data_IF_926966130601
#
_entry.id   IF_926966130601
#
_cell.length_a   1.000
_cell.length_b   1.000
_cell.length_c   1.000
_cell.angle_alpha   90.00
_cell.angle_beta   90.00
_cell.angle_gamma   90.00
#
_symmetry.space_group_name_H-M   'P 1'
#
loop_
_entity.id
_entity.type
_entity.pdbx_description
1 polymer ?
#
# COMPACT_ATOMS: atom_id res chain seq x y z
N UNK A 1 -3.46 6.65 17.26
CA UNK A 1 -3.66 6.75 15.94
C UNK A 1 -4.78 6.70 14.99
N UNK A 2 -5.31 7.21 14.09
CA UNK A 2 -6.17 7.27 13.70
C UNK A 2 -5.65 7.19 11.86
N UNK A 3 -6.45 6.61 10.85
CA UNK A 3 -5.99 6.78 9.41
C UNK A 3 -7.43 7.03 8.60
N UNK A 4 -7.96 7.89 7.97
CA UNK A 4 -8.40 7.74 6.90
C UNK A 4 -8.08 8.29 5.60
N UNK A 5 -9.22 8.14 4.44
CA UNK A 5 -8.76 8.66 3.36
C UNK A 5 -9.93 8.74 2.59
N UNK A 6 -10.20 10.37 1.95
CA UNK A 6 -10.86 10.56 1.05
C UNK A 6 -11.49 10.13 0.06
N UNK A 7 -10.60 8.59 -0.51
CA UNK A 7 -10.35 7.70 -1.70
C UNK A 7 -11.72 6.72 -1.08
N UNK A 8 -11.86 6.73 0.22
CA UNK A 8 -12.68 6.23 0.54
C UNK A 8 -14.63 6.65 1.18
N UNK A 9 -15.40 6.12 0.73
CA UNK A 9 -17.16 6.62 0.70
C UNK A 9 -17.79 5.36 1.41
N UNK A 10 -17.93 5.51 2.69
CA UNK A 10 -19.36 4.88 3.00
C UNK A 10 -18.26 3.43 3.03
N UNK A 11 -17.26 3.46 3.47
CA UNK A 11 -16.93 1.66 3.02
C UNK A 11 -16.15 1.40 1.76
N UNK A 12 -16.53 2.50 0.78
CA UNK A 12 -16.15 1.61 -0.31
C UNK A 12 -15.02 2.65 -1.32
N UNK A 13 -14.22 1.93 -1.98
CA UNK A 13 -12.89 2.68 -2.81
C UNK A 13 -13.49 3.28 -3.86
N UNK A 14 -13.34 4.24 -4.07
CA UNK A 14 -13.73 5.15 -5.39
C UNK A 14 -12.97 4.23 -7.01
N UNK A 15 -13.47 4.35 -7.57
CA UNK A 15 -13.56 3.53 -9.00
C UNK A 15 -11.72 4.27 -9.06
N UNK A 16 -11.32 5.02 -9.36
CA UNK A 16 -10.20 5.58 -9.87
C UNK A 16 -8.84 5.01 -9.25
N UNK A 17 -8.95 3.92 -7.77
CA UNK A 17 -8.24 3.55 -7.34
C UNK A 17 -7.75 2.05 -7.43
N UNK A 18 -7.73 2.18 -8.81
CA UNK A 18 -7.87 0.13 -9.64
C UNK A 18 -8.57 0.21 -10.49
N UNK A 19 -8.92 -0.70 -11.21
CA UNK A 19 -9.30 -1.61 -12.80
C UNK A 19 -9.67 -0.63 -13.19
N UNK A 20 -10.57 -0.26 -12.66
CA UNK A 20 -12.44 0.50 -12.90
C UNK A 20 -11.85 2.45 -13.13
N UNK A 21 -10.51 2.41 -12.95
CA UNK A 21 -10.14 3.95 -13.28
C UNK A 21 -9.12 3.90 -14.64
N UNK A 22 -8.46 5.51 -14.98
CA UNK A 22 -8.28 5.87 -16.56
C UNK A 22 -6.57 5.75 -16.23
N UNK A 23 -5.80 5.37 -15.14
CA UNK A 23 -4.46 5.56 -14.94
C UNK A 23 -3.52 4.26 -14.79
N UNK A 24 -2.70 3.72 -15.70
CA UNK A 24 -2.21 2.41 -15.92
C UNK A 24 -0.66 2.30 -16.40
N UNK A 25 -0.18 1.39 -16.21
CA UNK A 25 1.48 1.42 -16.23
C UNK A 25 1.24 0.49 -17.48
N UNK A 26 2.59 0.49 -18.40
CA UNK A 26 2.55 -0.59 -19.48
C UNK A 26 2.04 -2.10 -19.68
N UNK A 27 1.83 -2.77 -18.27
CA UNK A 27 1.86 -3.58 -18.06
C UNK A 27 0.03 -3.73 -17.67
N UNK A 28 -0.89 -2.45 -18.07
CA UNK A 28 -1.93 -2.14 -17.56
C UNK A 28 -2.69 -2.44 -16.03
N UNK A 29 -1.39 -1.97 -15.15
CA UNK A 29 -1.52 -2.05 -13.97
C UNK A 29 -2.34 -0.94 -13.31
N UNK A 30 -2.92 -1.16 -12.58
CA UNK A 30 -3.80 0.47 -12.29
C UNK A 30 -2.34 1.17 -11.50
N UNK A 31 -2.28 2.67 -11.44
CA UNK A 31 -0.70 3.18 -10.97
C UNK A 31 -1.23 4.35 -10.24
N UNK A 32 -3.15 4.89 -10.23
CA UNK A 32 -3.33 5.97 -9.29
C UNK A 32 -3.60 5.58 -8.07
N UNK A 33 -2.66 6.10 -7.20
CA UNK A 33 -2.77 5.74 -5.86
C UNK A 33 -3.41 6.36 -4.80
N UNK A 34 -4.05 5.48 -3.83
CA UNK A 34 -4.96 5.69 -2.87
C UNK A 34 -4.47 7.17 -2.12
N UNK A 35 -5.25 8.14 -1.53
CA UNK A 35 -4.44 8.79 -0.39
C UNK A 35 -5.03 8.54 0.82
N UNK A 36 -4.23 8.84 2.12
CA UNK A 36 -4.66 8.72 2.99
C UNK A 36 -4.22 9.83 3.91
N UNK A 37 -4.79 10.00 5.27
CA UNK A 37 -4.04 11.00 6.38
C UNK A 37 -4.27 9.94 7.77
N UNK A 38 -3.10 10.32 8.62
CA UNK A 38 -2.75 9.98 9.37
C UNK A 38 -3.32 11.35 10.89
N UNK A 39 -3.81 11.03 12.00
CA UNK A 39 -4.17 11.78 12.74
C UNK A 39 -3.69 10.95 14.65
N UNK A 40 -3.72 12.16 15.05
CA UNK A 40 -3.09 11.49 16.58
C UNK A 40 -2.37 10.60 16.36
N UNK A 41 -0.79 10.69 15.97
CA UNK A 41 0.10 9.59 16.07
C UNK A 41 0.92 10.17 17.16
N UNK A 42 1.24 8.73 17.86
CA UNK A 42 2.03 9.61 19.02
C UNK A 42 3.38 10.14 18.84
N UNK A 43 3.63 10.99 19.82
CA UNK A 43 4.57 12.22 19.84
C UNK A 43 6.18 11.89 19.66
N UNK A 44 6.33 10.33 19.83
CA UNK A 44 7.77 9.96 19.67
C UNK A 44 7.75 9.39 18.15
N UNK A 45 6.59 9.26 17.62
CA UNK A 45 6.75 8.65 16.15
C UNK A 45 7.81 9.91 15.11
N UNK A 46 8.51 9.10 14.65
CA UNK A 46 10.10 9.65 13.61
C UNK A 46 9.45 9.31 12.32
N UNK A 47 8.92 8.41 11.57
CA UNK A 47 8.22 7.74 10.47
C UNK A 47 7.28 6.64 10.84
N UNK A 48 6.23 7.15 9.55
CA UNK A 48 5.71 5.93 9.24
C UNK A 48 5.81 4.69 7.70
N UNK A 49 5.11 3.36 8.23
CA UNK A 49 5.02 2.59 6.91
C UNK A 49 3.81 2.05 6.80
N UNK A 50 3.90 1.91 5.12
CA UNK A 50 2.31 1.29 5.28
C UNK A 50 2.27 0.03 4.44
N UNK A 51 1.00 -1.17 5.03
CA UNK A 51 1.62 -2.19 3.74
C UNK A 51 -0.29 -2.36 3.24
N UNK A 52 -0.74 -2.04 2.19
CA UNK A 52 -1.82 -2.34 1.69
C UNK A 52 -2.19 -3.35 0.91
N UNK A 53 -2.57 -4.20 1.46
CA UNK A 53 -3.23 -5.89 1.40
C UNK A 53 -4.64 -6.48 0.80
N UNK A 54 -4.65 -7.17 -0.10
CA UNK A 54 -5.53 -8.23 -0.42
C UNK A 54 -6.03 -9.27 0.24
N UNK A 55 -6.07 -9.80 1.03
CA UNK A 55 -6.15 -10.84 1.63
C UNK A 55 -7.47 -11.73 1.25
N UNK A 56 -8.32 -11.33 0.51
CA UNK A 56 -9.89 -12.06 -0.31
C UNK A 56 -9.02 -12.23 -1.30
N UNK A 57 -7.46 -12.38 -2.07
CA UNK A 57 -7.20 -12.61 -3.39
C UNK A 57 -6.53 -14.16 -3.36
N UNK A 58 -6.46 -14.91 -2.05
CA UNK A 58 -6.02 -16.45 -1.55
C UNK A 58 -6.51 -16.87 -2.99
N UNK A 59 -7.75 -17.44 -3.87
CA UNK A 59 -8.25 -18.32 -4.90
C UNK A 59 -7.16 -18.09 -6.00
N UNK A 60 -7.35 -16.76 -6.29
CA UNK A 60 -6.07 -16.85 -7.45
C UNK A 60 -4.62 -16.52 -7.29
N UNK A 61 -4.45 -16.42 -5.97
CA UNK A 61 -2.88 -16.49 -5.26
C UNK A 61 -2.34 -17.75 -4.93
N UNK A 62 -2.92 -18.88 -4.70
CA UNK A 62 -2.58 -20.16 -4.39
C UNK A 62 -2.51 -20.05 -3.06
N UNK A 63 -3.38 -19.08 -1.91
CA UNK A 63 -3.16 -18.89 -0.72
C UNK A 63 -2.77 -17.70 0.10
N UNK A 64 -1.68 -17.09 -0.74
CA UNK A 64 -1.01 -16.16 0.05
C UNK A 64 -1.65 -14.56 -0.21
N UNK A 65 -0.87 -13.36 0.82
CA UNK A 65 -2.03 -12.28 0.61
C UNK A 65 -1.54 -11.56 -0.40
N UNK A 66 -2.07 -10.96 -1.02
CA UNK A 66 -1.77 -9.65 -2.24
C UNK A 66 -1.36 -8.80 -1.98
N UNK A 67 -0.17 -8.14 -2.24
CA UNK A 67 0.66 -7.19 -1.61
C UNK A 67 0.28 -5.32 -2.77
N UNK A 68 -0.37 -4.58 -2.65
CA UNK A 68 -0.88 -3.46 -3.14
C UNK A 68 0.03 -2.45 -3.35
N UNK A 69 0.23 -1.99 -2.07
CA UNK A 69 1.93 -1.14 -2.01
C UNK A 69 2.31 -1.20 -0.51
N UNK A 70 4.05 -1.11 -0.93
CA UNK A 70 5.00 -1.02 0.35
C UNK A 70 5.24 0.48 0.49
N UNK A 71 5.14 1.14 1.39
CA UNK A 71 6.45 2.37 1.02
C UNK A 71 6.72 2.64 2.72
N UNK A 72 7.98 3.36 3.07
CA UNK A 72 8.60 3.21 3.87
C UNK A 72 9.11 4.90 4.84
N UNK A 73 9.22 4.88 5.49
CA UNK A 73 9.92 6.27 5.46
C UNK A 73 9.46 7.76 5.52
N UNK A 74 8.10 7.21 5.34
CA UNK A 74 7.39 8.53 5.33
C UNK A 74 7.11 9.55 6.68
N UNK A 75 7.65 10.80 6.79
CA UNK A 75 7.63 11.87 7.72
C UNK A 75 6.64 13.00 7.45
N UNK A 76 5.72 13.07 6.84
CA UNK A 76 4.55 12.94 6.96
C UNK A 76 3.33 12.83 7.11
N UNK A 77 2.11 12.98 7.23
CA UNK A 77 0.74 12.46 7.98
C UNK A 77 -0.18 12.68 6.68
N UNK A 78 -0.18 13.05 5.99
CA UNK A 78 -0.97 13.46 4.85
C UNK A 78 -0.65 13.08 3.66
N UNK A 79 -1.05 12.24 2.71
CA UNK A 79 -0.40 11.23 1.18
C UNK A 79 -1.51 11.68 0.51
N UNK A 80 -1.34 12.43 -0.63
CA UNK A 80 -2.25 12.86 -1.24
C UNK A 80 -2.53 11.95 -2.48
N UNK A 81 -3.91 12.01 -3.44
CA UNK A 81 -4.05 11.29 -4.61
C UNK A 81 -2.79 11.08 -5.07
N UNK A 82 -2.39 10.10 -6.07
CA UNK A 82 -1.47 9.67 -7.06
C UNK A 82 0.09 9.93 -6.70
N UNK A 83 0.63 9.89 -5.40
CA UNK A 83 1.86 10.56 -5.11
C UNK A 83 2.88 9.02 -5.54
N UNK A 84 2.51 7.97 -5.03
CA UNK A 84 3.12 7.20 -5.37
C UNK A 84 4.34 6.81 -6.33
N UNK A 85 3.56 7.43 -7.81
CA UNK A 85 4.25 7.24 -8.92
C UNK A 85 5.26 8.66 -8.77
N UNK A 86 5.46 10.07 -8.07
CA UNK A 86 6.18 10.99 -8.19
C UNK A 86 6.95 11.60 -6.77
N UNK A 87 6.27 10.72 -5.57
CA UNK A 87 6.70 11.02 -4.60
C UNK A 87 8.23 10.61 -4.29
N UNK A 88 9.57 11.72 -3.72
CA UNK A 88 10.47 11.29 -4.11
C UNK A 88 10.91 11.85 -2.49
N UNK A 89 10.11 11.49 -1.24
CA UNK A 89 9.89 11.56 -0.33
C UNK A 89 9.93 10.78 1.06
N UNK A 90 9.83 9.69 0.48
CA UNK A 90 9.65 8.07 1.28
C UNK A 90 10.20 6.98 -0.05
N UNK A 91 10.71 6.03 0.75
CA UNK A 91 10.94 4.90 -0.42
C UNK A 91 9.74 3.99 -0.45
N UNK A 92 9.74 3.37 -1.52
CA UNK A 92 8.75 2.03 -1.91
C UNK A 92 9.08 0.96 -1.94
N UNK A 93 8.51 -0.55 -1.49
CA UNK A 93 9.08 -1.69 -1.67
C UNK A 93 8.18 -2.21 -2.88
N UNK A 94 8.53 -3.58 -3.35
CA UNK A 94 8.06 -4.29 -3.94
C UNK A 94 6.60 -4.97 -3.74
N UNK A 95 5.53 -4.87 -4.66
CA UNK A 95 4.15 -5.45 -4.57
C UNK A 95 4.49 -6.35 -5.31
N UNK A 96 2.70 -7.54 -5.16
CA UNK A 96 2.91 -8.85 -5.72
C UNK A 96 2.86 -9.14 -6.90
N UNK A 97 2.90 -8.04 -8.23
CA UNK A 97 2.96 -8.39 -9.44
C UNK A 97 4.56 -8.62 -9.69
N UNK A 98 5.30 -8.33 -8.90
CA UNK A 98 6.70 -8.88 -8.84
C UNK A 98 6.78 -10.40 -8.89
N UNK A 99 5.48 -11.24 -8.11
CA UNK A 99 5.82 -12.39 -8.09
C UNK A 99 5.40 -13.01 -9.34
N UNK A 100 5.22 -14.50 -9.89
CA UNK A 100 4.90 -15.13 -11.24
C UNK A 100 3.66 -14.97 -11.08
N UNK A 101 2.37 -15.25 -10.33
CA UNK A 101 1.47 -15.09 -10.25
C UNK A 101 0.94 -13.75 -10.95
N UNK A 102 1.80 -12.40 -10.16
CA UNK A 102 1.33 -11.14 -10.97
C UNK A 102 2.77 -10.51 -12.29
N UNK A 103 2.73 -11.80 -13.05
CA UNK A 103 3.85 -11.69 -14.50
C UNK A 103 5.15 -11.32 -14.15
N UNK A 104 5.83 -11.48 -13.07
CA UNK A 104 7.35 -11.44 -12.80
C UNK A 104 7.59 -9.55 -13.43
N UNK A 105 6.80 -8.77 -12.87
CA UNK A 105 7.44 -7.18 -13.03
C UNK A 105 8.40 -6.71 -12.67
N UNK A 106 9.13 -6.10 -13.41
CA UNK A 106 10.52 -5.70 -12.90
C UNK A 106 10.47 -5.32 -11.42
N UNK A 107 11.49 -4.46 -10.97
CA UNK A 107 11.73 -4.13 -9.89
C UNK A 107 11.24 -2.05 -10.07
N UNK A 108 11.29 -2.14 -11.24
CA UNK A 108 11.04 -0.53 -11.44
C UNK A 108 9.84 -0.63 -11.17
N UNK A 109 8.75 -1.52 -12.35
CA UNK A 109 7.52 -1.55 -12.41
C UNK A 109 6.96 -1.65 -10.83
N UNK A 110 7.34 -2.65 -10.47
CA UNK A 110 6.29 -3.00 -9.26
C UNK A 110 6.77 -2.48 -7.97
N UNK A 111 7.93 -1.59 -7.54
CA UNK A 111 8.34 -0.84 -6.29
C UNK A 111 7.30 0.63 -6.00
N UNK A 112 6.26 0.61 -6.41
CA UNK A 112 4.94 1.49 -6.98
C UNK A 112 4.13 0.62 -6.30
N UNK A 113 2.43 1.53 -6.06
CA UNK A 113 1.39 1.68 -5.71
C UNK A 113 0.58 0.40 -6.92
N UNK A 114 0.10 -0.41 -7.13
CA UNK A 114 -0.57 -1.19 -8.03
C UNK A 114 -2.21 -1.38 -7.40
N UNK A 115 -2.90 -0.94 -8.23
CA UNK A 115 -4.24 -0.60 -7.42
C UNK A 115 -4.95 -1.88 -7.84
N UNK A 116 -5.94 -1.63 -7.03
CA UNK A 116 -7.45 -2.85 -6.77
C UNK A 116 -8.16 -3.43 -8.61
N UNK A 117 -7.58 -4.74 -8.19
CA UNK A 117 -7.94 -5.71 -9.42
C UNK A 117 -8.82 -6.55 -9.13
N UNK A 118 -10.06 -6.72 -8.10
CA UNK A 118 -10.22 -7.95 -7.71
C UNK A 118 -10.88 -9.02 -8.76
N UNK A 119 -10.41 -10.25 -9.14
CA UNK A 119 -10.86 -11.12 -9.86
C UNK A 119 -12.67 -11.79 -10.58
N UNK A 120 -13.15 -11.78 -9.29
CA UNK A 120 -14.07 -13.40 -9.22
C UNK A 120 -15.28 -12.02 -8.10
N UNK A 121 -15.21 -11.28 -7.34
CA UNK A 121 -15.72 -10.53 -6.56
C UNK A 121 -15.31 -9.53 -6.01
N UNK A 122 -16.13 -8.71 -5.13
CA UNK A 122 -15.86 -7.27 -4.62
C UNK A 122 -15.20 -7.57 -3.49
N UNK A 123 -13.54 -7.48 -3.56
CA UNK A 123 -12.75 -7.88 -1.77
C UNK A 123 -12.48 -6.87 -0.82
N UNK A 124 -11.91 -6.39 -0.12
CA UNK A 124 -11.52 -6.04 0.97
C UNK A 124 -10.64 -5.79 1.35
N UNK A 125 -9.92 -4.70 0.83
CA UNK A 125 -8.77 -4.22 1.03
C UNK A 125 -8.17 -3.26 2.17
N UNK A 126 -7.11 -3.73 2.74
CA UNK A 126 -6.77 -3.67 4.13
C UNK A 126 -5.52 -2.52 4.41
N UNK A 127 -5.36 -1.35 4.29
CA UNK A 127 -4.08 -0.49 4.99
C UNK A 127 -3.92 -0.75 5.95
N UNK A 128 -2.93 -0.88 6.22
CA UNK A 128 -2.13 -1.37 7.38
C UNK A 128 -1.02 -0.06 7.46
N UNK A 129 -1.14 0.56 8.87
CA UNK A 129 -0.17 2.02 8.86
C UNK A 129 0.51 1.72 10.11
N UNK A 130 2.29 1.78 10.44
CA UNK A 130 2.83 1.27 11.37
C UNK A 130 3.10 2.79 11.54
N UNK A 131 2.97 3.74 12.45
CA UNK A 131 3.86 4.95 13.07
C UNK A 131 5.02 4.20 14.35
N UNK A 132 6.54 4.74 13.78
CA UNK A 132 7.51 4.26 14.25
C UNK A 132 8.33 5.30 14.91
N UNK A 133 8.91 4.59 15.57
CA UNK A 133 10.34 5.10 16.61
C UNK A 133 11.79 6.00 15.92
N UNK A 134 12.01 5.60 14.76
CA UNK A 134 13.02 5.56 13.78
C UNK A 134 12.79 5.60 11.96
N UNK A 135 14.01 6.02 11.63
CA UNK A 135 13.70 6.16 10.20
C UNK A 135 14.58 4.49 10.01
N UNK A 136 13.81 3.73 9.08
CA UNK A 136 14.87 2.41 8.45
C UNK A 136 15.36 2.40 7.63
N UNK A 137 16.70 1.81 7.89
CA UNK A 137 17.27 1.25 7.11
C UNK A 137 17.68 0.26 6.43
N UNK A 138 16.04 0.42 5.07
CA UNK A 138 16.07 -0.43 3.90
C UNK A 138 15.88 0.52 2.76
N UNK A 139 16.19 -0.29 1.41
CA UNK A 139 16.24 0.80 0.38
C UNK A 139 14.99 0.37 -0.49
N UNK A 140 14.79 1.59 -1.45
CA UNK A 140 14.14 1.48 -2.28
C UNK A 140 14.27 0.28 -3.19
N UNK A 141 12.65 -0.54 -3.54
CA UNK A 141 12.69 -2.00 -4.03
C UNK A 141 12.54 -3.02 -2.76
N UNK A 142 12.49 -2.46 -1.46
CA UNK A 142 12.59 -3.77 -0.59
C UNK A 142 11.11 -4.74 -0.93
N UNK A 143 11.43 -5.72 0.04
CA UNK A 143 10.25 -6.89 0.43
C UNK A 143 9.70 -6.76 1.10
N UNK A 144 8.09 -7.25 1.44
CA UNK A 144 7.38 -7.00 2.56
C UNK A 144 8.08 -7.35 4.18
N UNK A 145 8.89 -9.03 3.76
CA UNK A 145 9.24 -9.41 5.03
C UNK A 145 10.47 -8.41 5.21
N UNK A 146 11.51 -7.54 4.47
CA UNK A 146 12.52 -6.59 5.08
C UNK A 146 11.84 -5.65 5.67
N UNK A 147 11.01 -5.10 5.28
CA UNK A 147 9.95 -4.07 6.25
C UNK A 147 9.79 -4.79 7.63
N UNK A 148 9.23 -6.15 7.97
CA UNK A 148 8.61 -6.26 9.04
C UNK A 148 9.60 -6.66 9.60
N UNK A 149 10.83 -6.97 9.64
CA UNK A 149 12.00 -7.44 9.88
C UNK A 149 12.87 -5.68 10.50
N UNK A 150 12.88 -4.89 9.77
CA UNK A 150 13.24 -3.61 10.14
C UNK A 150 12.17 -2.76 11.04
N UNK A 151 11.26 -2.88 10.74
CA UNK A 151 10.21 -2.24 12.02
C UNK A 151 10.17 -3.26 13.27
N UNK A 152 10.46 -4.67 13.43
CA UNK A 152 10.37 -5.20 14.81
C UNK A 152 10.97 -4.60 15.82
N UNK A 153 10.25 -4.31 16.34
CA UNK A 153 10.81 -3.69 18.09
C UNK A 153 10.68 -1.83 18.49
N UNK A 154 10.33 -1.45 16.79
CA UNK A 154 10.32 -0.04 16.44
C UNK A 154 8.64 0.56 16.01
N UNK A 155 7.80 -0.36 16.45
CA UNK A 155 6.00 0.05 16.35
C UNK A 155 5.87 0.97 17.33
N UNK A 156 5.89 2.45 17.35
CA UNK A 156 5.01 2.42 18.81
C UNK A 156 3.21 2.83 18.54
N UNK A 157 3.13 2.75 17.82
CA UNK A 157 1.63 2.62 16.95
C UNK A 157 1.24 2.03 15.96
N UNK A 158 -0.01 1.59 15.95
CA UNK A 158 -0.58 0.67 14.63
C UNK A 158 -2.11 0.94 14.53
N UNK A 159 -2.45 1.12 12.93
CA UNK A 159 -4.23 1.61 12.79
C UNK A 159 -4.46 0.84 11.05
N UNK A 160 -5.28 0.19 11.07
CA UNK A 160 -5.83 -0.34 9.77
C UNK A 160 -6.84 0.36 9.25
N UNK A 161 -7.30 0.71 7.84
CA UNK A 161 -8.07 1.34 7.53
C UNK A 161 -8.50 0.32 6.21
N UNK A 162 -9.83 -0.27 6.04
CA UNK A 162 -9.94 -1.15 5.53
C UNK A 162 -11.39 -0.37 4.57
N UNK A 163 -11.33 -0.60 2.89
CA UNK A 163 -12.37 -0.23 1.69
C UNK A 163 -12.68 -1.76 1.06
N UNK A 164 -14.00 -1.40 0.71
CA UNK A 164 -13.90 -2.65 -0.38
C UNK A 164 -14.19 -1.77 -1.65
N UNK A 165 -13.72 -2.95 -2.56
CA UNK A 165 -13.39 -2.25 -4.19
C UNK A 165 -14.55 -3.27 -4.87
N UNK A 166 -15.14 -2.56 -5.85
CA UNK A 166 -16.36 -3.51 -6.68
C UNK A 166 -15.37 -4.31 -7.96
N UNK A 167 -15.75 -5.50 -7.98
CA UNK A 167 -15.26 -6.33 -9.68
C UNK A 167 -15.74 -5.28 -10.54
#
# INVERSE_FOLDING_TARGET
MNVTSSGIKNGMIKPQYGKRGTQFNENAIPTYSLPFQVENAPNETVSLAIVLEDKDAYPVTGGFVWIHWLAANITRFDIKDNESQTATDFIQGRNSWTSIQGGEQSVELSSYYGGMTPPDKPHTYELNVYALDKMLDIKQGFFLNELYHAMDGHIVDQCTLKGIYEN
#
